data_IF_602133875310
#
_entry.id   IF_602133875310
#
_cell.length_a   1.000
_cell.length_b   1.000
_cell.length_c   1.000
_cell.angle_alpha   90.00
_cell.angle_beta   90.00
_cell.angle_gamma   90.00
#
_symmetry.space_group_name_H-M   'P 1'
#
loop_
_entity.id
_entity.type
_entity.pdbx_description
1 polymer ?
#
# COMPACT_ATOMS: atom_id res chain seq x y z
N UNK A 1 -5.29 -21.64 21.45
CA UNK A 1 -6.15 -20.25 21.82
C UNK A 1 -7.29 -20.52 21.75
N UNK A 2 -8.12 -19.73 22.68
CA UNK A 2 -9.73 -19.81 23.31
C UNK A 2 -10.25 -18.85 22.98
N UNK A 3 -11.48 -19.04 21.90
CA UNK A 3 -12.27 -17.91 21.56
C UNK A 3 -13.54 -18.08 21.86
N UNK A 4 -14.14 -16.94 22.61
CA UNK A 4 -15.40 -16.84 22.71
C UNK A 4 -16.64 -16.28 21.86
N UNK A 5 -17.31 -16.96 21.09
CA UNK A 5 -18.44 -16.91 19.83
C UNK A 5 -19.55 -16.29 20.79
N UNK A 6 -19.89 -15.20 20.45
CA UNK A 6 -21.35 -14.64 20.93
C UNK A 6 -22.24 -14.41 19.67
N UNK A 7 -23.59 -14.88 19.67
CA UNK A 7 -24.24 -14.99 18.41
C UNK A 7 -25.28 -14.72 18.65
N UNK A 8 -25.74 -13.51 18.63
CA UNK A 8 -27.42 -12.81 18.70
C UNK A 8 -28.42 -13.36 17.77
N UNK A 9 -29.68 -13.35 17.85
CA UNK A 9 -30.51 -13.22 16.89
C UNK A 9 -32.18 -12.08 17.15
N UNK A 10 -32.32 -11.54 16.36
CA UNK A 10 -33.63 -10.91 16.58
C UNK A 10 -34.94 -11.26 17.64
N UNK A 11 -35.18 -12.53 17.18
CA UNK A 11 -35.84 -13.64 17.93
C UNK A 11 -35.52 -14.63 18.11
N UNK A 12 -36.82 -15.33 18.68
CA UNK A 12 -36.13 -17.00 18.99
C UNK A 12 -36.14 -17.92 18.13
N UNK A 13 -35.04 -18.62 17.87
CA UNK A 13 -34.36 -18.69 16.94
C UNK A 13 -33.30 -20.28 16.96
N UNK A 14 -33.38 -21.16 16.13
CA UNK A 14 -32.71 -22.02 16.68
C UNK A 14 -31.23 -21.35 16.21
N UNK A 15 -30.19 -21.21 16.62
CA UNK A 15 -28.66 -20.73 16.44
C UNK A 15 -27.76 -21.87 16.64
N UNK A 16 -26.93 -22.17 15.51
CA UNK A 16 -25.90 -22.89 15.77
C UNK A 16 -24.41 -22.46 15.46
N UNK A 17 -23.34 -22.84 15.86
CA UNK A 17 -21.88 -22.51 15.61
C UNK A 17 -21.40 -23.45 14.52
N UNK A 18 -21.29 -23.21 13.33
CA UNK A 18 -20.42 -24.01 12.75
C UNK A 18 -18.74 -23.75 12.54
N UNK A 19 -17.49 -24.32 12.69
CA UNK A 19 -16.65 -24.15 12.06
C UNK A 19 -16.38 -25.41 11.09
N UNK A 20 -15.03 -24.76 10.27
CA UNK A 20 -15.17 -25.25 8.99
C UNK A 20 -16.21 -26.60 8.64
N UNK A 21 -17.40 -26.04 8.87
CA UNK A 21 -18.66 -26.60 8.36
C UNK A 21 -19.02 -28.12 9.28
N UNK A 22 -18.26 -27.50 10.26
CA UNK A 22 -18.53 -28.97 11.11
C UNK A 22 -19.27 -28.42 12.25
N UNK A 23 -20.83 -28.81 12.73
CA UNK A 23 -21.65 -28.09 13.68
C UNK A 23 -21.03 -28.25 15.46
N UNK A 24 -20.27 -26.85 16.14
CA UNK A 24 -20.10 -27.10 17.18
C UNK A 24 -20.79 -26.67 18.43
N UNK A 25 -21.90 -26.12 17.98
CA UNK A 25 -23.18 -26.02 19.21
C UNK A 25 -23.95 -25.60 18.35
N UNK A 26 -25.79 -25.67 18.94
CA UNK A 26 -26.55 -25.38 18.91
C UNK A 26 -28.00 -25.20 20.14
N UNK A 27 -27.78 -23.95 20.07
CA UNK A 27 -29.14 -23.51 20.99
C UNK A 27 -30.49 -23.32 20.37
N UNK A 28 -31.75 -23.09 21.46
CA UNK A 28 -32.84 -22.47 21.12
C UNK A 28 -32.79 -21.27 21.58
N UNK A 29 -33.05 -19.79 21.12
CA UNK A 29 -33.19 -18.78 21.98
C UNK A 29 -32.35 -17.72 21.27
N UNK A 30 -32.51 -16.48 21.83
CA UNK A 30 -31.87 -15.23 21.14
C UNK A 30 -30.58 -15.21 21.28
N UNK A 31 -30.10 -16.06 21.76
CA UNK A 31 -27.84 -15.63 22.05
C UNK A 31 -27.98 -17.28 22.39
N UNK A 32 -26.54 -17.18 21.31
CA UNK A 32 -25.61 -18.85 21.91
C UNK A 32 -24.16 -18.15 21.87
N UNK A 33 -23.93 -18.52 23.65
CA UNK A 33 -22.55 -18.23 23.55
C UNK A 33 -21.26 -19.34 23.89
N UNK A 34 -20.36 -19.54 22.64
CA UNK A 34 -19.69 -20.23 23.23
C UNK A 34 -18.52 -20.65 23.03
N UNK A 35 -17.30 -21.27 23.78
CA UNK A 35 -15.74 -21.13 23.69
C UNK A 35 -15.06 -22.25 22.84
N UNK A 36 -14.83 -21.84 21.99
CA UNK A 36 -13.98 -22.73 21.14
C UNK A 36 -12.12 -22.38 21.24
N UNK A 37 -11.66 -23.88 21.45
CA UNK A 37 -10.37 -23.93 21.72
C UNK A 37 -9.71 -24.33 20.21
N UNK A 38 -8.77 -23.24 19.12
CA UNK A 38 -8.45 -23.65 17.86
C UNK A 38 -6.76 -24.12 18.95
N UNK A 39 -6.51 -25.76 18.24
CA UNK A 39 -6.04 -26.34 18.79
C UNK A 39 -4.59 -26.09 17.79
N UNK A 40 -4.93 -26.46 16.61
CA UNK A 40 -3.91 -26.46 15.54
C UNK A 40 -3.78 -24.52 14.58
N UNK A 41 -3.08 -24.98 13.74
CA UNK A 41 -2.38 -23.76 13.42
C UNK A 41 -3.53 -24.23 12.03
N UNK A 42 -3.92 -22.64 10.89
CA UNK A 42 -4.96 -22.79 10.04
C UNK A 42 -5.91 -21.70 9.64
N UNK A 43 -6.96 -22.05 9.18
CA UNK A 43 -7.69 -20.96 8.57
C UNK A 43 -8.62 -21.80 8.71
N UNK A 44 -9.92 -20.65 9.59
CA UNK A 44 -11.21 -21.64 10.29
C UNK A 44 -11.92 -20.32 9.78
N UNK A 45 -12.92 -21.13 8.89
CA UNK A 45 -14.33 -20.54 8.65
C UNK A 45 -15.60 -20.85 9.57
N UNK A 46 -15.85 -19.28 10.29
CA UNK A 46 -16.70 -19.80 11.69
C UNK A 46 -18.29 -19.17 10.67
N UNK A 47 -19.31 -20.07 10.76
CA UNK A 47 -20.58 -19.71 10.32
C UNK A 47 -21.50 -19.75 11.16
N UNK A 48 -21.77 -18.55 11.64
CA UNK A 48 -23.32 -18.48 13.06
C UNK A 48 -24.64 -18.37 11.96
N UNK A 49 -25.66 -19.59 12.14
CA UNK A 49 -26.59 -19.97 11.73
C UNK A 49 -28.01 -19.49 12.35
N UNK A 50 -29.15 -18.87 12.02
CA UNK A 50 -30.15 -18.81 12.71
C UNK A 50 -31.24 -19.32 11.92
N UNK A 51 -32.23 -19.91 12.63
CA UNK A 51 -33.26 -20.32 11.51
C UNK A 51 -34.55 -20.19 12.91
N UNK A 52 -35.80 -19.88 12.11
CA UNK A 52 -36.82 -19.72 12.58
C UNK A 52 -38.01 -19.95 11.54
N UNK A 53 -39.26 -20.71 11.21
CA UNK A 53 -40.14 -21.15 10.62
C UNK A 53 -39.79 -20.91 9.17
N UNK A 54 -38.54 -21.63 9.20
CA UNK A 54 -38.19 -22.23 7.93
C UNK A 54 -37.23 -21.00 6.93
N UNK A 55 -37.29 -19.89 7.27
CA UNK A 55 -36.22 -18.80 7.47
C UNK A 55 -35.19 -18.88 7.83
N UNK A 56 -33.81 -19.00 7.14
CA UNK A 56 -32.62 -18.51 7.97
C UNK A 56 -31.60 -17.53 7.59
N UNK A 57 -30.86 -16.98 8.18
CA UNK A 57 -29.62 -16.30 8.18
C UNK A 57 -28.97 -16.79 8.68
N UNK A 58 -27.91 -15.92 7.90
CA UNK A 58 -26.17 -16.73 8.28
C UNK A 58 -25.08 -15.41 8.45
N UNK A 59 -24.36 -15.11 9.01
CA UNK A 59 -22.99 -14.57 9.49
C UNK A 59 -21.58 -14.95 9.54
N UNK A 60 -20.85 -15.01 9.00
CA UNK A 60 -19.34 -15.39 8.79
C UNK A 60 -18.44 -14.48 9.39
N UNK A 61 -17.43 -15.21 10.20
CA UNK A 61 -16.19 -14.53 10.17
C UNK A 61 -14.79 -15.69 9.74
N UNK A 62 -13.61 -15.13 9.65
CA UNK A 62 -12.92 -16.18 9.29
C UNK A 62 -11.88 -15.51 10.13
N UNK A 63 -11.05 -16.77 11.10
CA UNK A 63 -10.16 -16.57 11.69
C UNK A 63 -8.72 -17.53 11.12
N UNK A 64 -7.57 -16.65 11.29
CA UNK A 64 -6.39 -17.59 11.05
C UNK A 64 -5.70 -17.45 12.20
N UNK A 65 -5.44 -18.70 12.53
CA UNK A 65 -4.44 -19.44 13.48
C UNK A 65 -3.04 -19.36 13.13
N UNK A 66 -2.15 -18.24 13.33
CA UNK A 66 -0.80 -18.30 12.78
C UNK A 66 0.03 -19.16 13.21
N UNK A 67 0.28 -20.03 12.30
CA UNK A 67 1.87 -20.89 12.65
C UNK A 67 2.81 -19.81 12.70
N UNK A 68 4.12 -20.51 13.57
CA UNK A 68 5.22 -19.94 13.45
C UNK A 68 5.69 -20.00 11.90
N UNK A 69 6.30 -18.54 11.14
CA UNK A 69 6.40 -18.56 10.34
C UNK A 69 7.70 -19.28 9.92
N UNK A 70 7.47 -20.00 8.31
CA UNK A 70 8.75 -20.86 7.53
C UNK A 70 9.99 -19.96 7.49
N UNK A 71 10.99 -20.82 8.53
CA UNK A 71 12.66 -19.80 8.25
C UNK A 71 12.70 -20.55 6.07
N UNK A 72 12.87 -19.58 6.19
CA UNK A 72 13.69 -19.81 4.77
C UNK A 72 14.52 -18.69 4.27
N UNK A 73 15.33 -18.92 3.63
CA UNK A 73 16.61 -17.63 3.22
C UNK A 73 15.69 -16.36 2.05
N UNK A 74 15.69 -15.38 2.52
CA UNK A 74 15.25 -14.71 1.07
C UNK A 74 16.23 -14.79 -0.10
N UNK A 75 15.53 -15.26 -1.44
CA UNK A 75 15.78 -15.08 -2.84
C UNK A 75 16.68 -14.15 -3.20
N UNK A 76 18.15 -14.57 -3.23
CA UNK A 76 18.84 -13.13 -4.14
C UNK A 76 18.26 -13.19 -5.02
N UNK A 77 18.75 -11.56 -5.35
CA UNK A 77 18.10 -10.36 -5.96
C UNK A 77 16.92 -9.68 -6.01
N UNK A 78 15.92 -10.33 -5.08
CA UNK A 78 14.59 -10.04 -4.57
C UNK A 78 15.19 -7.95 -4.16
N UNK A 79 14.37 -7.07 -4.37
CA UNK A 79 14.47 -5.92 -3.75
C UNK A 79 13.68 -5.80 -2.76
N UNK A 80 14.02 -4.55 -2.31
CA UNK A 80 13.01 -4.47 -0.55
C UNK A 80 12.18 -4.16 -1.65
N UNK A 81 10.48 -4.30 -0.93
CA UNK A 81 9.08 -4.27 -1.36
C UNK A 81 8.92 -5.00 -2.83
N UNK A 82 8.48 -4.90 -3.94
CA UNK A 82 7.55 -5.45 -4.73
C UNK A 82 8.41 -5.79 -5.53
N UNK A 83 9.18 -7.09 -5.91
CA UNK A 83 9.87 -7.53 -7.19
C UNK A 83 9.08 -8.07 -8.44
N UNK A 84 8.77 -7.40 -9.46
CA UNK A 84 8.34 -7.58 -10.84
C UNK A 84 8.92 -9.04 -11.89
N UNK A 85 8.23 -9.53 -12.21
CA UNK A 85 8.96 -10.35 -13.69
C UNK A 85 8.76 -10.32 -14.84
N UNK A 86 9.66 -10.16 -15.69
CA UNK A 86 9.61 -9.65 -17.24
C UNK A 86 9.18 -10.69 -17.49
N UNK A 87 9.45 -11.89 -17.06
CA UNK A 87 8.75 -12.86 -17.83
C UNK A 87 7.80 -13.96 -17.15
N UNK A 88 6.85 -13.46 -16.46
CA UNK A 88 5.79 -13.75 -15.56
C UNK A 88 5.47 -12.54 -14.90
N UNK A 89 4.03 -12.42 -15.71
CA UNK A 89 3.13 -11.14 -15.27
C UNK A 89 2.34 -11.41 -14.14
N UNK A 90 2.07 -12.79 -14.10
CA UNK A 90 1.21 -13.48 -12.95
C UNK A 90 1.82 -13.52 -11.53
N UNK A 91 2.75 -13.09 -11.54
CA UNK A 91 3.14 -13.00 -10.67
C UNK A 91 4.08 -12.19 -9.67
N UNK A 92 4.06 -11.47 -8.47
CA UNK A 92 5.40 -10.75 -7.91
C UNK A 92 5.93 -11.01 -6.72
N UNK A 93 7.22 -10.78 -5.66
CA UNK A 93 7.46 -11.20 -4.86
C UNK A 93 7.61 -9.93 -4.11
N UNK A 94 7.12 -10.50 -2.92
CA UNK A 94 6.93 -9.03 -1.83
C UNK A 94 8.29 -9.42 -0.59
N UNK A 95 8.99 -8.31 -0.57
CA UNK A 95 10.16 -8.41 0.27
C UNK A 95 10.13 -7.47 1.44
N UNK A 96 10.04 -7.58 2.94
CA UNK A 96 10.10 -6.53 3.67
C UNK A 96 11.31 -6.79 4.94
N UNK A 97 11.60 -5.91 5.19
CA UNK A 97 12.59 -5.98 6.17
C UNK A 97 11.98 -5.38 7.61
N UNK A 98 11.81 -6.29 8.45
CA UNK A 98 11.57 -6.48 9.88
C UNK A 98 12.33 -6.45 11.13
N UNK A 99 13.17 -5.93 11.12
CA UNK A 99 14.38 -6.18 12.43
C UNK A 99 14.53 -5.02 13.40
N UNK A 100 14.22 -4.98 14.69
CA UNK A 100 14.54 -3.10 15.11
C UNK A 100 15.73 -3.13 15.34
N UNK A 101 16.54 -1.84 16.22
CA UNK A 101 17.43 -1.54 16.89
C UNK A 101 18.27 -2.64 17.42
N UNK A 102 17.36 -3.20 18.37
CA UNK A 102 17.21 -4.38 19.21
C UNK A 102 17.99 -5.45 18.65
N UNK A 103 18.38 -5.79 17.15
CA UNK A 103 17.96 -7.15 16.51
C UNK A 103 16.86 -7.84 16.87
N UNK A 104 15.50 -7.52 17.46
CA UNK A 104 14.72 -8.54 17.46
C UNK A 104 13.61 -8.27 16.45
N UNK A 105 13.80 -9.53 14.99
CA UNK A 105 12.65 -9.98 14.13
C UNK A 105 11.32 -10.00 14.50
N UNK A 106 10.53 -9.45 13.68
CA UNK A 106 8.74 -9.73 13.80
C UNK A 106 8.50 -11.33 14.17
N UNK A 107 7.36 -11.37 14.90
CA UNK A 107 7.16 -12.77 15.02
C UNK A 107 6.32 -12.74 13.86
N UNK A 108 5.37 -12.55 13.22
CA UNK A 108 5.01 -12.98 12.01
C UNK A 108 4.63 -11.74 11.29
N UNK A 109 4.17 -11.66 9.34
CA UNK A 109 3.73 -10.95 8.74
C UNK A 109 2.89 -11.90 7.73
N UNK A 110 2.04 -10.98 7.55
CA UNK A 110 0.75 -11.40 6.62
C UNK A 110 0.83 -10.33 5.57
N UNK A 111 0.34 -10.55 4.53
CA UNK A 111 -0.17 -10.01 3.42
C UNK A 111 -1.40 -9.56 2.76
N UNK A 112 -1.93 -8.80 3.22
CA UNK A 112 -3.53 -8.45 3.30
C UNK A 112 -4.19 -7.48 2.12
N UNK A 113 -5.01 -7.96 1.25
CA UNK A 113 -5.25 -7.01 -0.08
C UNK A 113 -6.16 -7.73 -0.75
N UNK A 114 -6.00 -7.22 -1.85
CA UNK A 114 -7.60 -7.17 -3.16
C UNK A 114 -7.70 -9.08 -3.55
N UNK A 115 -6.12 -9.34 -3.69
CA UNK A 115 -6.53 -10.98 -3.70
C UNK A 115 -6.43 -11.85 -2.73
N UNK A 116 -7.01 -11.31 -1.80
CA UNK A 116 -7.18 -12.50 -0.73
C UNK A 116 -8.55 -12.18 0.51
N UNK A 117 -9.36 -10.96 -0.18
CA UNK A 117 -10.31 -9.98 0.27
C UNK A 117 -10.03 -9.55 0.94
N UNK A 118 -8.78 -8.89 1.20
CA UNK A 118 -8.06 -8.50 2.89
C UNK A 118 -8.55 -9.39 3.90
N UNK A 119 -7.93 -10.90 4.15
CA UNK A 119 -8.51 -11.59 5.25
C UNK A 119 -7.05 -12.28 5.49
N UNK A 120 -7.00 -12.47 6.63
CA UNK A 120 -5.77 -13.18 7.16
C UNK A 120 -6.00 -14.70 6.87
N UNK A 121 -4.83 -15.18 5.99
CA UNK A 121 -4.51 -16.87 5.80
C UNK A 121 -3.81 -16.97 6.00
N UNK A 122 -3.15 -18.76 6.08
CA UNK A 122 -1.79 -19.71 6.08
C UNK A 122 -1.00 -19.10 4.97
N UNK A 123 -1.99 -19.34 3.98
CA UNK A 123 -1.50 -19.11 2.93
C UNK A 123 -0.79 -17.64 2.02
N UNK A 124 -0.93 -16.50 2.90
CA UNK A 124 -0.39 -15.65 2.57
C UNK A 124 0.35 -15.01 3.93
N UNK A 125 0.93 -15.94 4.66
CA UNK A 125 1.64 -15.92 5.72
C UNK A 125 3.26 -15.74 5.24
N UNK A 126 4.15 -14.49 5.28
CA UNK A 126 5.09 -14.49 4.60
C UNK A 126 6.36 -15.46 5.61
N UNK A 127 7.23 -15.81 4.97
CA UNK A 127 8.72 -16.97 4.71
C UNK A 127 9.19 -15.70 5.55
N UNK A 128 10.26 -16.19 7.01
CA UNK A 128 10.69 -15.44 7.75
C UNK A 128 12.29 -16.21 7.04
N UNK A 129 13.36 -15.02 6.98
CA UNK A 129 14.55 -15.36 7.11
C UNK A 129 15.31 -14.58 8.56
N UNK A 130 15.30 -15.24 9.33
CA UNK A 130 15.97 -15.30 10.80
C UNK A 130 17.30 -15.40 10.90
N UNK A 131 18.23 -15.24 9.68
CA UNK A 131 19.30 -14.29 9.76
C UNK A 131 19.55 -12.95 9.45
N UNK A 132 19.01 -12.69 8.50
CA UNK A 132 18.78 -10.99 8.05
C UNK A 132 17.61 -10.32 8.46
N UNK A 133 16.66 -11.10 8.68
CA UNK A 133 15.50 -10.83 9.44
C UNK A 133 14.05 -10.00 8.46
N UNK A 134 14.44 -10.06 6.93
CA UNK A 134 13.39 -9.82 5.85
C UNK A 134 12.64 -11.33 5.80
N UNK A 135 11.19 -10.85 5.63
CA UNK A 135 9.91 -11.31 5.51
C UNK A 135 9.59 -11.60 3.92
N UNK A 136 9.58 -12.73 3.39
CA UNK A 136 9.32 -12.69 1.78
C UNK A 136 8.61 -13.81 1.29
N UNK A 137 7.15 -13.47 0.08
CA UNK A 137 6.16 -13.98 0.05
C UNK A 137 5.70 -14.21 -1.63
N UNK A 138 6.35 -15.02 -2.10
CA UNK A 138 5.22 -15.03 -3.64
C UNK A 138 3.68 -14.73 -3.81
N UNK A 139 3.38 -13.72 -4.60
CA UNK A 139 1.65 -13.57 -4.94
C UNK A 139 1.71 -13.85 -6.24
N UNK A 140 1.14 -14.90 -6.87
CA UNK A 140 0.36 -15.19 -7.41
C UNK A 140 -0.81 -15.47 -8.15
N UNK A 141 -1.13 -15.96 -9.33
CA UNK A 141 -2.36 -15.58 -10.09
C UNK A 141 -2.96 -14.08 -10.68
N UNK A 142 -2.29 -13.29 -10.40
CA UNK A 142 -2.48 -11.89 -10.65
C UNK A 142 -2.89 -11.96 -12.19
N UNK A 143 -4.09 -10.96 -12.43
CA UNK A 143 -4.43 -10.42 -14.05
C UNK A 143 -3.35 -9.34 -14.34
N UNK A 144 -2.87 -9.86 -15.46
CA UNK A 144 -1.40 -9.16 -15.84
C UNK A 144 -2.51 -7.41 -16.52
N UNK A 145 -1.93 -6.07 -16.17
CA UNK A 145 -2.45 -4.93 -15.84
C UNK A 145 -3.71 -4.49 -14.65
N UNK A 146 -3.65 -5.54 -14.01
CA UNK A 146 -4.88 -5.15 -13.33
C UNK A 146 -4.14 -4.79 -11.73
N UNK A 147 -4.40 -3.47 -11.28
CA UNK A 147 -3.89 -2.77 -10.09
C UNK A 147 -4.89 -4.26 -8.94
N UNK A 148 -4.19 -4.50 -7.46
CA UNK A 148 -4.19 -4.56 -6.75
C UNK A 148 -4.02 -3.84 -4.91
N UNK A 149 -4.88 -3.56 -4.59
CA UNK A 149 -4.66 -2.47 -3.41
C UNK A 149 -3.92 -3.89 -2.22
N UNK A 150 -3.04 -3.22 -1.21
CA UNK A 150 -2.79 -4.45 -0.07
C UNK A 150 -1.78 -3.73 0.84
N UNK A 151 -1.80 -4.32 1.98
CA UNK A 151 -0.72 -3.96 3.29
C UNK A 151 -0.03 -5.10 3.62
N UNK A 152 1.11 -5.04 4.41
CA UNK A 152 1.37 -5.97 5.37
C UNK A 152 0.93 -5.84 6.72
N UNK A 153 0.53 -6.57 7.30
CA UNK A 153 -0.17 -7.02 8.71
C UNK A 153 1.05 -7.63 9.60
N UNK A 154 1.60 -7.06 10.33
CA UNK A 154 3.30 -7.26 11.03
C UNK A 154 2.16 -7.26 12.49
N UNK A 155 2.95 -8.72 13.10
CA UNK A 155 3.11 -8.24 14.67
C UNK A 155 4.63 -8.73 14.88
N UNK A 156 4.23 -7.73 15.88
CA UNK A 156 6.29 -7.13 15.76
C UNK A 156 6.53 -7.52 17.22
N UNK A 157 7.75 -7.64 17.58
CA UNK A 157 8.59 -8.83 18.87
C UNK A 157 8.07 -8.49 20.16
N UNK A 158 6.91 -7.46 20.44
CA UNK A 158 6.32 -6.82 21.60
C UNK A 158 5.08 -7.47 21.72
N UNK A 159 4.49 -8.23 20.72
CA UNK A 159 3.52 -8.96 20.10
C UNK A 159 1.99 -7.96 19.84
N UNK A 160 2.64 -6.65 19.75
CA UNK A 160 1.49 -5.72 19.33
C UNK A 160 1.29 -5.95 17.66
N UNK A 161 0.01 -5.92 17.16
CA UNK A 161 -0.35 -5.66 15.52
C UNK A 161 -0.67 -4.47 14.92
N UNK A 162 0.52 -4.04 13.47
CA UNK A 162 0.15 -3.39 12.98
C UNK A 162 0.21 -3.61 11.46
N UNK A 163 -0.75 -2.48 10.59
CA UNK A 163 -0.62 -2.33 9.33
C UNK A 163 -0.35 -1.35 8.80
N UNK A 164 0.46 -2.16 7.78
CA UNK A 164 1.41 -0.68 6.87
C UNK A 164 1.55 -0.77 5.24
N UNK A 165 1.48 0.37 4.35
CA UNK A 165 2.03 -0.31 3.47
C UNK A 165 3.12 0.05 2.85
N UNK A 166 3.21 -0.73 1.69
CA UNK A 166 4.76 -1.12 1.23
C UNK A 166 5.67 0.43 0.93
N UNK A 167 6.86 0.90 1.61
CA UNK A 167 7.54 1.81 1.54
C UNK A 167 8.08 2.09 0.15
N UNK A 168 8.41 0.70 -0.68
CA UNK A 168 9.11 1.32 -2.04
C UNK A 168 7.67 1.10 -3.37
N UNK A 169 6.33 1.19 -2.54
CA UNK A 169 5.33 1.01 -3.68
C UNK A 169 5.61 2.52 -4.21
N UNK A 170 5.27 2.31 -5.81
CA UNK A 170 4.96 3.30 -6.76
C UNK A 170 3.51 3.84 -7.08
N UNK A 171 2.45 3.63 -6.10
CA UNK A 171 0.99 4.02 -6.14
C UNK A 171 1.07 3.78 -4.55
N UNK A 172 0.22 4.67 -4.33
CA UNK A 172 -0.91 4.49 -3.11
C UNK A 172 -2.19 4.18 -3.49
N UNK A 173 -3.13 4.08 -2.33
CA UNK A 173 -4.54 4.41 -1.69
C UNK A 173 -4.57 5.42 -0.40
N UNK A 174 -5.07 5.86 -0.58
CA UNK A 174 -4.98 6.87 0.79
C UNK A 174 -6.90 6.75 1.44
N UNK A 175 -6.92 7.10 2.49
CA UNK A 175 -8.66 7.48 2.88
C UNK A 175 -8.88 8.80 2.42
N UNK A 176 -8.01 9.72 1.76
CA UNK A 176 -8.46 11.35 1.66
C UNK A 176 -8.48 11.29 0.12
N UNK A 177 -8.43 10.19 -0.87
CA UNK A 177 -8.13 10.50 -1.98
C UNK A 177 -9.36 10.36 -2.42
N UNK A 178 -10.62 10.02 -2.20
CA UNK A 178 -11.64 9.97 -2.60
C UNK A 178 -12.27 12.12 -2.56
N UNK A 179 -11.54 12.77 -2.25
CA UNK A 179 -11.43 14.22 -2.11
C UNK A 179 -10.94 14.72 -3.51
N UNK A 180 -9.95 13.80 -4.22
CA UNK A 180 -9.46 14.05 -5.45
C UNK A 180 -10.09 14.17 -6.81
N UNK A 181 -10.42 15.19 -7.66
CA UNK A 181 -11.27 15.31 -8.74
C UNK A 181 -11.03 14.21 -9.94
N UNK A 182 -11.71 13.38 -10.57
CA UNK A 182 -11.62 12.32 -11.29
C UNK A 182 -10.94 13.19 -12.99
N UNK A 183 -11.27 14.55 -12.97
CA UNK A 183 -10.01 15.31 -13.84
C UNK A 183 -8.61 15.52 -13.38
N UNK A 184 -8.46 15.49 -12.25
CA UNK A 184 -7.12 14.93 -11.78
C UNK A 184 -6.22 13.76 -11.74
N UNK A 185 -7.28 13.09 -11.50
CA UNK A 185 -6.67 11.45 -11.22
C UNK A 185 -8.16 10.80 -11.35
N UNK A 186 -8.03 10.33 -12.58
CA UNK A 186 -9.17 9.57 -13.37
C UNK A 186 -9.18 7.68 -12.81
N UNK A 187 -10.02 7.35 -12.72
CA UNK A 187 -9.86 5.80 -12.37
C UNK A 187 -9.26 5.42 -10.89
N UNK A 188 -9.88 6.31 -9.64
CA UNK A 188 -9.18 6.20 -8.45
C UNK A 188 -9.56 4.96 -7.71
N UNK A 189 -8.38 4.17 -6.96
CA UNK A 189 -9.10 3.25 -6.76
C UNK A 189 -9.94 3.37 -5.37
N UNK A 190 -10.72 2.31 -4.97
CA UNK A 190 -11.20 2.68 -3.41
C UNK A 190 -10.77 2.18 -2.36
N UNK A 191 -10.99 3.09 -1.33
CA UNK A 191 -10.50 2.97 -0.39
C UNK A 191 -10.89 1.36 0.44
N UNK A 192 -9.94 0.93 0.60
CA UNK A 192 -10.53 -0.78 1.36
C UNK A 192 -10.63 -0.06 2.97
N UNK A 193 -12.34 -0.48 3.17
CA UNK A 193 -13.04 -0.74 4.56
C UNK A 193 -12.03 -1.35 5.72
N UNK A 194 -11.16 -2.93 5.32
CA UNK A 194 -10.19 -2.99 6.35
C UNK A 194 -8.84 -2.59 6.23
N UNK A 195 -8.45 -1.84 5.41
CA UNK A 195 -7.03 -0.78 5.54
C UNK A 195 -6.93 0.03 7.16
N UNK A 196 -5.85 -0.03 7.17
CA UNK A 196 -5.35 1.54 8.49
C UNK A 196 -4.31 2.16 7.54
N UNK A 197 -4.44 3.19 7.71
CA UNK A 197 -3.72 4.29 6.75
C UNK A 197 -3.24 3.74 5.15
N UNK A 198 -2.37 3.98 4.40
CA UNK A 198 -2.24 4.27 3.57
C UNK A 198 -2.10 2.89 2.84
N UNK A 199 -2.06 2.36 1.83
CA UNK A 199 -1.80 0.97 1.02
C UNK A 199 -1.09 1.07 0.06
N UNK A 200 -0.39 -0.06 -0.33
CA UNK A 200 0.48 0.05 -1.37
C UNK A 200 -0.08 -0.44 -2.85
N UNK A 201 -0.08 -0.56 -4.00
CA UNK A 201 -0.77 -1.06 -5.13
C UNK A 201 0.86 -1.84 -6.09
N UNK A 202 0.01 -3.16 -6.51
CA UNK A 202 0.72 -4.13 -6.86
C UNK A 202 -0.07 -3.88 -8.33
N UNK A 203 0.53 -3.76 -9.47
CA UNK A 203 0.62 -4.10 -11.39
C UNK A 203 1.03 -4.40 -11.81
N UNK A 204 1.07 -5.51 -12.14
CA UNK A 204 1.95 -5.94 -13.30
C UNK A 204 1.88 -5.34 -14.73
N UNK A 205 2.54 -6.38 -15.65
CA UNK A 205 2.31 -5.52 -17.01
C UNK A 205 1.92 -4.09 -17.21
N UNK A 206 2.56 -3.18 -16.42
CA UNK A 206 2.13 -1.85 -16.63
C UNK A 206 3.26 -1.42 -17.90
N UNK A 207 2.39 -0.51 -18.77
CA UNK A 207 3.03 -0.34 -20.24
C UNK A 207 3.81 1.07 -19.69
N UNK A 208 5.22 1.00 -20.38
CA UNK A 208 6.38 1.63 -19.56
C UNK A 208 5.64 2.88 -20.91
N UNK A 209 6.26 4.09 -20.27
CA UNK A 209 5.83 5.38 -20.86
C UNK A 209 6.53 5.43 -22.43
N UNK A 210 6.44 6.32 -23.65
CA UNK A 210 7.08 6.06 -24.58
C UNK A 210 7.37 7.65 -24.64
N UNK A 211 8.99 8.06 -23.72
CA UNK A 211 9.99 9.02 -24.18
C UNK A 211 9.91 9.45 -25.62
N UNK A 212 9.75 11.08 -26.15
CA UNK A 212 10.07 11.34 -27.08
C UNK A 212 11.88 11.15 -27.53
N UNK A 213 11.45 11.32 -29.01
CA UNK A 213 13.51 12.05 -29.10
C UNK A 213 14.05 12.86 -28.32
N UNK A 214 13.43 14.21 -27.98
CA UNK A 214 13.71 15.32 -27.19
C UNK A 214 14.30 15.14 -25.69
N UNK A 215 13.56 13.88 -25.11
CA UNK A 215 13.76 13.75 -23.87
C UNK A 215 14.89 12.39 -24.14
N UNK A 216 15.15 11.11 -24.86
CA UNK A 216 15.95 10.34 -24.85
C UNK A 216 17.37 11.09 -25.39
N UNK A 217 17.76 12.44 -25.89
CA UNK A 217 18.75 13.22 -25.99
C UNK A 217 18.94 14.04 -25.38
N UNK A 218 18.38 14.38 -24.21
CA UNK A 218 17.95 15.69 -23.46
C UNK A 218 19.53 15.57 -22.74
N UNK A 219 19.73 17.58 -23.56
CA UNK A 219 20.84 17.71 -22.59
C UNK A 219 21.05 18.81 -22.01
N UNK A 220 20.90 18.84 -20.58
CA UNK A 220 20.81 19.42 -19.15
C UNK A 220 21.87 21.08 -19.80
N UNK A 221 21.17 21.79 -19.35
CA UNK A 221 21.49 23.48 -19.20
C UNK A 221 22.61 23.22 -18.55
N UNK A 222 23.96 23.95 -18.50
CA UNK A 222 25.26 24.38 -17.66
C UNK A 222 24.44 24.71 -16.29
N UNK A 223 25.18 23.65 -15.14
CA UNK A 223 24.91 24.23 -13.52
C UNK A 223 24.95 25.75 -13.37
N UNK A 224 25.94 26.29 -13.88
CA UNK A 224 26.41 27.50 -13.23
C UNK A 224 25.29 28.68 -14.28
N UNK A 225 24.24 28.42 -15.01
CA UNK A 225 23.68 29.16 -15.89
C UNK A 225 22.07 29.18 -15.76
N UNK A 226 21.39 28.26 -14.89
CA UNK A 226 20.33 27.42 -14.71
C UNK A 226 19.55 29.36 -14.13
N UNK A 227 18.73 29.26 -15.40
CA UNK A 227 17.27 30.11 -14.71
C UNK A 227 16.02 29.23 -13.95
N UNK A 228 16.24 29.69 -12.91
CA UNK A 228 14.66 28.62 -11.85
C UNK A 228 13.60 29.10 -11.94
N UNK A 229 13.12 28.63 -12.07
CA UNK A 229 11.26 28.80 -11.57
C UNK A 229 10.76 27.80 -10.99
N UNK A 230 10.61 27.88 -9.56
CA UNK A 230 10.30 27.16 -8.60
C UNK A 230 8.75 26.93 -8.44
N UNK A 231 7.93 26.10 -8.66
CA UNK A 231 6.12 25.70 -8.92
C UNK A 231 6.12 24.73 -7.40
N UNK A 232 4.88 25.39 -7.05
CA UNK A 232 4.08 24.20 -6.11
C UNK A 232 3.03 24.11 -6.91
N UNK A 233 2.55 22.86 -6.54
CA UNK A 233 1.92 22.15 -8.53
C UNK A 233 0.16 22.62 -7.68
N UNK A 234 0.18 22.60 -6.83
CA UNK A 234 -0.88 22.89 -5.74
C UNK A 234 -1.69 24.95 -6.28
N UNK A 235 -0.73 25.44 -5.86
CA UNK A 235 -1.10 27.09 -6.32
C UNK A 235 -0.62 27.62 -7.52
N UNK A 236 0.03 26.59 -8.61
CA UNK A 236 0.47 27.89 -9.83
C UNK A 236 -0.70 27.18 -10.55
N UNK A 237 -2.03 26.66 -10.58
CA UNK A 237 -3.11 26.83 -11.57
C UNK A 237 -4.26 26.50 -10.67
N UNK A 238 -5.45 27.17 -10.68
CA UNK A 238 -6.92 26.84 -10.06
C UNK A 238 -7.22 25.33 -10.24
N UNK A 239 -6.46 24.41 -11.81
CA UNK A 239 -6.81 23.24 -12.02
C UNK A 239 -5.67 22.27 -11.22
N UNK A 240 -4.90 23.16 -10.33
CA UNK A 240 -3.62 22.11 -9.57
C UNK A 240 -2.91 20.70 -10.07
N UNK A 241 -2.73 21.00 -11.62
CA UNK A 241 -2.38 19.26 -11.62
C UNK A 241 -1.07 20.06 -12.55
N UNK A 242 0.08 18.74 -12.87
CA UNK A 242 0.67 18.41 -13.72
C UNK A 242 0.17 19.15 -15.31
N UNK A 243 -1.46 18.40 -15.82
CA UNK A 243 -1.46 18.82 -16.71
C UNK A 243 -1.88 20.35 -17.13
N UNK A 244 -2.68 20.84 -16.14
CA UNK A 244 -2.59 22.35 -16.16
C UNK A 244 -0.86 23.09 -16.06
N UNK A 245 -0.37 22.60 -15.74
CA UNK A 245 1.35 23.37 -15.97
C UNK A 245 1.81 22.78 -17.15
N UNK A 246 1.47 21.70 -17.93
CA UNK A 246 1.79 21.38 -19.45
C UNK A 246 1.52 22.48 -20.22
N UNK A 247 0.33 22.93 -19.96
CA UNK A 247 -0.21 24.08 -21.01
C UNK A 247 0.09 25.19 -20.49
N UNK A 248 0.73 25.58 -19.72
CA UNK A 248 1.52 26.91 -19.18
C UNK A 248 2.69 27.01 -19.41
N UNK A 249 3.56 25.67 -20.10
CA UNK A 249 4.89 25.46 -20.62
C UNK A 249 5.32 26.70 -21.56
N UNK A 250 4.57 27.15 -22.46
CA UNK A 250 5.06 28.20 -23.36
C UNK A 250 4.74 29.62 -22.44
N UNK A 251 4.25 29.65 -21.86
CA UNK A 251 4.62 31.01 -20.59
C UNK A 251 5.86 30.69 -20.16
N UNK A 252 6.09 30.03 -19.30
CA UNK A 252 7.55 29.62 -18.40
C UNK A 252 8.81 30.23 -19.73
N UNK A 253 8.95 29.40 -20.84
CA UNK A 253 9.60 29.38 -21.65
C UNK A 253 10.04 30.83 -22.26
N UNK A 254 8.71 31.37 -22.56
CA UNK A 254 9.06 33.16 -22.94
C UNK A 254 9.45 33.86 -21.78
N UNK A 255 9.57 33.46 -20.66
CA UNK A 255 10.04 33.77 -19.29
C UNK A 255 12.02 34.09 -19.58
N UNK A 256 12.15 32.80 -20.53
CA UNK A 256 13.10 32.71 -20.71
C UNK A 256 14.26 31.50 -19.39
N UNK A 257 12.94 31.22 -18.64
CA UNK A 257 13.43 29.96 -17.63
C UNK A 257 14.09 28.74 -18.66
N UNK A 258 14.90 27.79 -17.61
CA UNK A 258 15.67 26.83 -18.44
C UNK A 258 15.67 25.71 -17.26
N UNK A 259 14.92 25.50 -16.44
CA UNK A 259 14.90 24.97 -15.13
C UNK A 259 13.48 25.16 -14.28
N UNK A 260 12.81 23.59 -14.26
CA UNK A 260 11.37 24.27 -13.83
C UNK A 260 12.29 23.18 -12.22
N UNK A 261 12.09 23.46 -10.90
CA UNK A 261 11.86 23.23 -9.93
C UNK A 261 10.33 23.33 -9.02
N UNK A 262 9.99 21.49 -9.05
CA UNK A 262 8.88 21.43 -8.10
C UNK A 262 9.36 21.08 -6.59
N UNK A 263 8.66 21.89 -6.09
CA UNK A 263 8.43 21.68 -4.68
C UNK A 263 7.93 20.14 -4.30
N UNK A 264 8.11 19.67 -4.02
CA UNK A 264 7.98 18.19 -3.40
C UNK A 264 6.39 17.56 -3.65
N UNK A 265 7.18 16.26 -4.58
CA UNK A 265 6.11 15.83 -5.78
C UNK A 265 5.26 14.35 -5.20
N UNK A 266 6.65 13.88 -4.00
CA UNK A 266 6.50 12.23 -3.58
C UNK A 266 4.74 12.37 -2.91
N UNK A 267 4.55 11.17 -2.35
CA UNK A 267 3.35 11.00 -1.72
C UNK A 267 2.87 11.54 -0.19
N UNK A 268 3.01 12.36 0.02
CA UNK A 268 2.24 13.23 1.28
C UNK A 268 1.35 13.23 2.13
N UNK A 269 1.37 13.54 3.45
CA UNK A 269 0.13 13.02 4.23
C UNK A 269 -1.33 14.22 3.92
N UNK A 270 -2.55 13.83 3.36
CA UNK A 270 -3.17 14.34 3.02
C UNK A 270 -3.26 15.15 1.45
N UNK A 271 -3.94 16.02 1.54
CA UNK A 271 -4.46 16.36 -0.13
C UNK A 271 -3.86 17.60 -0.69
N UNK A 272 -3.43 18.19 0.38
CA UNK A 272 -3.06 19.79 0.55
C UNK A 272 -1.63 19.78 0.96
N UNK A 273 -0.61 19.96 0.72
CA UNK A 273 0.71 20.47 1.33
C UNK A 273 2.27 20.93 0.44
N UNK A 274 2.61 21.73 1.16
CA UNK A 274 3.93 21.88 0.15
C UNK A 274 4.98 20.50 0.13
N UNK A 275 4.48 19.33 0.15
CA UNK A 275 5.05 17.90 -0.09
C UNK A 275 6.32 18.18 1.32
N UNK A 276 6.30 18.62 1.98
CA UNK A 276 7.42 18.53 2.93
C UNK A 276 7.57 17.23 4.49
N UNK A 277 6.02 16.72 4.16
CA UNK A 277 5.63 15.80 5.38
C UNK A 277 4.61 14.17 4.10
N UNK A 278 6.11 13.56 3.59
CA UNK A 278 5.98 12.49 2.96
C UNK A 278 5.95 11.45 3.68
N UNK A 279 5.27 10.48 2.97
CA UNK A 279 4.53 9.16 3.04
C UNK A 279 5.55 8.23 2.78
N UNK A 280 5.23 8.33 1.38
CA UNK A 280 6.34 7.33 0.12
C UNK A 280 6.74 7.91 -0.55
N UNK A 281 8.17 7.80 -0.70
CA UNK A 281 9.49 8.58 -1.47
C UNK A 281 9.74 8.15 -2.86
N UNK A 282 8.52 6.80 -3.21
CA UNK A 282 8.78 6.42 -4.99
C UNK A 282 7.03 6.56 -5.59
N UNK A 283 6.27 6.79 -4.55
CA UNK A 283 4.81 6.91 -5.31
C UNK A 283 4.79 8.75 -5.65
N UNK A 284 4.16 9.33 -6.86
CA UNK A 284 3.87 10.77 -6.68
C UNK A 284 1.84 10.80 -6.17
N UNK A 285 2.29 11.91 -5.14
CA UNK A 285 0.84 11.95 -4.88
C UNK A 285 -0.22 12.96 -5.85
N UNK A 286 -1.15 11.98 -5.71
CA UNK A 286 -2.45 11.76 -6.55
C UNK A 286 -2.61 13.01 -6.64
N UNK A 287 -2.88 14.18 -5.83
CA UNK A 287 -3.30 15.56 -5.65
C UNK A 287 -2.85 16.17 -6.67
N UNK A 288 -1.67 16.15 -7.35
CA UNK A 288 -1.75 16.77 -8.87
C UNK A 288 -1.60 16.44 -9.93
N UNK A 289 -1.90 14.93 -10.01
CA UNK A 289 -2.42 13.93 -11.32
C UNK A 289 -1.40 12.67 -11.29
N UNK A 290 -1.89 12.03 -12.54
CA UNK A 290 -0.92 10.39 -12.43
C UNK A 290 0.72 10.62 -12.89
N UNK A 291 1.33 9.49 -12.38
CA UNK A 291 2.60 9.12 -13.32
C UNK A 291 2.55 9.22 -14.50
N UNK A 292 1.70 9.16 -15.77
CA UNK A 292 1.63 9.36 -17.04
C UNK A 292 1.83 11.25 -17.11
N UNK A 293 0.59 11.89 -16.33
CA UNK A 293 0.85 12.95 -16.30
C UNK A 293 1.94 13.73 -16.47
N UNK A 294 2.49 13.73 -15.13
CA UNK A 294 4.23 13.64 -15.22
C UNK A 294 5.21 13.71 -16.09
N UNK A 295 5.09 12.60 -16.03
CA UNK A 295 5.97 12.07 -17.52
C UNK A 295 5.73 12.85 -18.88
N UNK A 296 4.45 13.04 -19.28
CA UNK A 296 4.25 14.00 -20.10
C UNK A 296 4.83 15.23 -20.07
N UNK A 297 4.90 15.93 -18.60
CA UNK A 297 5.08 17.35 -18.31
C UNK A 297 6.99 17.33 -18.60
N UNK A 298 7.67 16.59 -18.11
CA UNK A 298 8.47 16.52 -18.48
C UNK A 298 9.27 16.11 -19.55
N UNK A 299 8.50 15.18 -20.92
CA UNK A 299 8.82 15.70 -22.02
C UNK A 299 8.65 16.77 -22.25
N UNK A 300 7.32 17.76 -22.28
CA UNK A 300 7.01 18.84 -23.13
C UNK A 300 8.19 19.99 -22.42
N UNK A 301 8.46 19.82 -21.16
CA UNK A 301 9.64 20.47 -20.87
C UNK A 301 11.15 20.25 -21.17
N UNK A 302 11.80 19.08 -21.70
CA UNK A 302 12.87 18.25 -22.59
C UNK A 302 12.39 19.38 -23.77
N UNK A 303 11.15 19.21 -24.78
CA UNK A 303 11.00 19.80 -26.10
C UNK A 303 11.25 20.84 -26.05
N UNK A 304 11.25 21.44 -24.93
CA UNK A 304 11.74 23.20 -24.95
C UNK A 304 12.90 23.10 -24.04
N UNK A 305 13.78 22.46 -24.39
CA UNK A 305 15.01 22.59 -23.78
C UNK A 305 15.30 22.83 -21.93
N UNK A 306 13.78 22.39 -21.94
CA UNK A 306 13.27 22.95 -20.10
C UNK A 306 14.13 21.77 -19.70
N UNK A 307 15.39 21.70 -18.25
CA UNK A 307 14.94 20.96 -17.07
C UNK A 307 14.04 20.58 -16.38
N UNK A 308 14.19 19.55 -15.68
CA UNK A 308 13.19 19.69 -14.41
C UNK A 308 14.20 18.91 -13.14
N UNK A 309 13.76 19.70 -12.32
CA UNK A 309 14.16 19.21 -10.95
C UNK A 309 13.10 18.84 -10.10
N UNK A 310 13.16 17.87 -9.16
CA UNK A 310 12.29 17.43 -8.05
C UNK A 310 13.19 17.87 -6.63
N UNK A 311 12.28 18.81 -5.78
CA UNK A 311 12.72 18.99 -4.41
C UNK A 311 12.38 17.28 -3.85
N UNK A 312 13.41 17.21 -2.84
CA UNK A 312 13.36 15.50 -2.29
C UNK A 312 13.41 15.45 -0.25
N UNK A 313 12.63 15.50 0.32
CA UNK A 313 12.72 15.38 1.81
C UNK A 313 13.39 14.21 2.55
N UNK A 314 14.73 14.10 2.52
CA UNK A 314 15.18 12.84 3.13
C UNK A 314 14.98 12.68 4.64
N UNK A 315 15.19 13.71 5.19
CA UNK A 315 15.52 13.74 6.77
C UNK A 315 14.41 13.46 7.94
N UNK A 316 13.31 13.52 7.18
CA UNK A 316 12.17 12.97 8.20
C UNK A 316 11.37 12.61 7.30
N UNK A 317 10.06 12.00 7.94
CA UNK A 317 8.43 11.19 7.19
C UNK A 317 7.39 11.35 8.22
N UNK A 318 6.30 11.51 8.24
CA UNK A 318 4.89 11.32 8.77
C UNK A 318 4.97 10.12 9.54
N UNK A 319 3.99 9.74 10.33
CA UNK A 319 3.35 9.11 11.25
C UNK A 319 2.64 8.02 10.29
N UNK A 320 2.32 8.31 9.02
CA UNK A 320 2.21 7.56 8.26
C UNK A 320 2.74 6.92 7.22
N UNK A 321 3.90 7.29 7.16
CA UNK A 321 5.23 6.61 6.73
C UNK A 321 5.36 4.89 7.10
N UNK A 322 5.34 4.03 6.25
CA UNK A 322 5.59 2.74 6.78
C UNK A 322 6.61 2.46 7.80
N UNK A 323 7.74 3.18 7.26
CA UNK A 323 8.93 3.14 7.69
C UNK A 323 8.68 3.52 9.15
N UNK A 324 7.98 4.65 9.54
CA UNK A 324 7.79 5.26 10.90
C UNK A 324 7.16 4.67 11.30
N UNK A 325 5.63 4.01 11.29
CA UNK A 325 4.79 2.52 11.38
C UNK A 325 5.40 1.65 11.92
N UNK A 326 6.45 1.25 11.38
CA UNK A 326 6.99 -0.28 11.37
C UNK A 326 7.84 -0.38 13.08
N UNK A 327 8.18 0.50 13.71
CA UNK A 327 8.84 0.73 15.06
C UNK A 327 8.52 1.60 15.76
N UNK A 328 8.26 1.74 17.06
CA UNK A 328 9.05 2.78 17.93
C UNK A 328 9.77 3.39 17.63
N UNK A 329 10.00 4.70 17.98
CA UNK A 329 11.05 5.52 16.87
C UNK A 329 12.53 5.07 18.21
N UNK A 330 12.49 4.94 19.14
CA UNK A 330 13.72 4.43 19.81
C UNK A 330 14.09 3.06 19.64
N UNK A 331 13.64 2.33 18.41
CA UNK A 331 14.16 0.84 18.26
C UNK A 331 13.95 1.09 16.53
N UNK A 332 13.80 2.02 16.31
CA UNK A 332 13.40 1.83 14.46
C UNK A 332 14.62 2.07 13.74
N UNK A 333 14.87 0.85 12.49
CA UNK A 333 16.22 1.07 12.10
C UNK A 333 15.90 2.41 10.68
N UNK A 334 15.43 2.82 10.77
CA UNK A 334 14.70 4.13 9.36
C UNK A 334 15.70 5.40 9.73
N UNK A 335 15.60 5.57 11.69
CA UNK A 335 15.27 6.67 11.70
C UNK A 335 16.54 7.01 13.38
N UNK A 336 17.06 7.65 12.94
CA UNK A 336 18.15 8.38 14.15
C UNK A 336 17.72 8.89 15.02
N UNK A 337 17.73 8.63 16.37
CA UNK A 337 17.13 9.29 17.70
C UNK A 337 18.09 9.62 18.29
#
# INVERSE_FOLDING_TARGET
TTTNFKISASENSTISLLINDENKQTTTGTELEFNYTIANAGDYTCVAKAEVNGLVAYDTIFICAASTPTNASRPVGLQEGITYYNDDATKVTLSLYSKNNNNQISKNVFVIGDFNNWSYSTEYQMKKDGETGYFWLDITGLEPGKEYVFQYAIKRPDGSMIQISDAYTHKTVDPNDHYISEDIYPNQLVYPAAADGPCAVIQTARKAFEWSDATLNFKRPNKNNLIIYEIWAYDFSPLRSFDAITKRLDYIENLGVNTIEFMPISEFEGNISWGYNPTHYFALDKAYGTPESFKTLVDECHKRGIAVIIDMVFNHATGWAAQNKMFPLAQNPYFNV
#
